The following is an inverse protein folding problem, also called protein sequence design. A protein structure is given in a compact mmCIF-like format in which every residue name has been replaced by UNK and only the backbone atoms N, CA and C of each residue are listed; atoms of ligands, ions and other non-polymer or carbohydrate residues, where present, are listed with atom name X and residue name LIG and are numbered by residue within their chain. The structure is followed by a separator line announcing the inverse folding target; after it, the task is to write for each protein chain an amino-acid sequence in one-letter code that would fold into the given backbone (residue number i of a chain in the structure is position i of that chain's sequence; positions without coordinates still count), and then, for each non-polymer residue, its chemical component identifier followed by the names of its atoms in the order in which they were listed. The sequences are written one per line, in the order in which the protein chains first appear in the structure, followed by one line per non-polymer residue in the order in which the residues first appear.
data_IF_955337244805
#
_entry.id   IF_955337244805
#
_cell.length_a   1.000
_cell.length_b   1.000
_cell.length_c   1.000
_cell.angle_alpha   90.00
_cell.angle_beta   90.00
_cell.angle_gamma   90.00
#
_symmetry.space_group_name_H-M   'P 1'
#
loop_
_entity.id
_entity.type
_entity.pdbx_description
1 polymer ?
#
# COMPACT_ATOMS: atom_id res chain seq x y z
N UNK A 1 -57.79 33.34 -17.46
CA UNK A 1 -56.65 31.78 -16.88
C UNK A 1 -55.54 31.94 -17.87
N UNK A 2 -54.53 32.00 -17.52
CA UNK A 2 -53.37 31.76 -18.30
C UNK A 2 -51.67 32.05 -17.78
N UNK A 3 -51.30 31.75 -16.83
CA UNK A 3 -50.08 32.67 -16.15
C UNK A 3 -49.76 31.70 -15.49
N UNK A 4 -49.51 29.88 -15.35
CA UNK A 4 -48.61 29.34 -14.16
C UNK A 4 -47.91 28.27 -14.65
N UNK A 5 -47.74 28.10 -16.05
CA UNK A 5 -46.65 27.37 -17.29
C UNK A 5 -45.30 27.82 -16.80
N UNK A 6 -45.03 28.92 -16.91
CA UNK A 6 -43.51 29.25 -17.08
C UNK A 6 -42.58 29.49 -16.06
N UNK A 7 -43.06 29.16 -15.06
CA UNK A 7 -42.70 28.90 -13.66
C UNK A 7 -41.66 27.63 -13.45
N UNK A 8 -42.24 26.41 -13.84
CA UNK A 8 -42.06 25.00 -13.85
C UNK A 8 -40.53 24.99 -14.68
N UNK A 9 -40.49 25.60 -15.66
CA UNK A 9 -39.23 25.07 -16.74
C UNK A 9 -37.92 26.04 -15.98
N UNK A 10 -38.08 26.95 -15.48
CA UNK A 10 -37.17 27.61 -14.65
C UNK A 10 -36.13 27.02 -13.44
N UNK A 11 -36.73 26.02 -12.96
CA UNK A 11 -36.08 25.30 -11.82
C UNK A 11 -35.85 23.22 -12.16
N UNK A 12 -36.17 23.24 -13.44
CA UNK A 12 -36.03 22.03 -13.71
C UNK A 12 -34.32 22.15 -14.86
N UNK A 13 -34.12 23.14 -15.11
CA UNK A 13 -32.94 23.51 -15.98
C UNK A 13 -31.56 23.18 -14.34
N UNK A 14 -30.99 24.27 -13.65
CA UNK A 14 -30.65 24.05 -12.60
C UNK A 14 -30.20 22.89 -11.90
N UNK A 15 -31.71 22.38 -11.46
CA UNK A 15 -31.28 21.01 -11.02
C UNK A 15 -31.03 19.73 -11.48
N UNK A 16 -31.07 19.98 -13.37
CA UNK A 16 -29.99 19.19 -14.41
C UNK A 16 -28.94 19.42 -14.16
N UNK A 17 -28.64 20.83 -14.11
CA UNK A 17 -26.65 21.10 -14.38
C UNK A 17 -26.49 20.86 -12.91
N UNK A 18 -26.54 20.81 -11.78
CA UNK A 18 -26.41 20.03 -10.49
C UNK A 18 -26.24 18.95 -10.43
N UNK A 19 -27.39 18.01 -10.91
CA UNK A 19 -26.79 16.83 -11.24
C UNK A 19 -25.50 16.21 -12.17
N UNK A 20 -25.54 17.07 -13.02
CA UNK A 20 -24.22 16.98 -14.53
C UNK A 20 -23.18 17.04 -13.11
N UNK A 21 -22.92 18.25 -12.67
CA UNK A 21 -21.78 18.71 -11.60
C UNK A 21 -21.69 17.76 -10.92
N UNK A 22 -22.72 17.11 -9.86
CA UNK A 22 -22.03 15.44 -8.93
C UNK A 22 -21.45 14.15 -9.65
N UNK A 23 -21.62 13.86 -11.04
CA UNK A 23 -21.45 13.08 -11.81
C UNK A 23 -19.85 13.06 -11.88
N UNK A 24 -19.50 14.18 -12.19
CA UNK A 24 -17.96 14.40 -12.75
C UNK A 24 -17.00 13.91 -11.29
N UNK A 25 -16.97 13.35 -10.43
CA UNK A 25 -16.46 12.97 -9.26
C UNK A 25 -15.70 11.99 -9.71
N UNK A 26 -15.20 11.54 -11.15
CA UNK A 26 -14.34 10.18 -11.23
C UNK A 26 -12.95 10.48 -10.81
N UNK A 27 -12.48 9.60 -9.74
CA UNK A 27 -11.80 9.44 -9.19
C UNK A 27 -10.41 9.68 -10.46
N UNK A 28 -9.54 10.60 -10.51
CA UNK A 28 -8.70 10.89 -11.56
C UNK A 28 -6.98 10.06 -10.63
N UNK A 29 -6.56 9.14 -10.64
CA UNK A 29 -5.10 8.53 -10.99
C UNK A 29 -4.25 9.57 -10.75
N UNK A 30 -3.86 9.48 -9.40
CA UNK A 30 -2.96 10.55 -8.97
C UNK A 30 -1.75 10.27 -9.97
N UNK A 31 -0.73 11.23 -10.94
CA UNK A 31 0.07 11.05 -11.82
C UNK A 31 1.28 11.61 -10.46
N UNK A 32 2.39 11.07 -10.38
CA UNK A 32 3.61 11.08 -9.78
C UNK A 32 4.78 11.01 -11.16
N UNK A 33 5.86 12.24 -10.63
CA UNK A 33 7.05 11.51 -11.89
C UNK A 33 8.14 11.50 -10.80
N UNK A 34 8.55 9.94 -11.22
CA UNK A 34 9.84 9.58 -10.66
C UNK A 34 11.56 10.34 -10.92
N UNK A 35 11.98 10.13 -9.90
CA UNK A 35 12.79 11.12 -10.05
C UNK A 35 14.22 10.03 -10.54
N UNK A 36 14.93 10.66 -11.57
CA UNK A 36 16.54 9.97 -12.79
C UNK A 36 17.43 9.57 -11.81
N UNK A 37 18.10 8.68 -11.41
CA UNK A 37 19.07 8.32 -10.92
C UNK A 37 20.32 7.96 -11.27
N UNK A 38 21.46 8.24 -11.54
CA UNK A 38 22.50 7.45 -11.88
C UNK A 38 22.66 5.66 -11.40
N UNK A 39 23.13 5.02 -11.84
CA UNK A 39 23.46 3.64 -11.77
C UNK A 39 23.82 3.42 -10.20
N UNK A 40 23.65 2.31 -9.31
CA UNK A 40 24.88 2.04 -7.80
C UNK A 40 24.43 3.41 -6.73
N UNK A 41 23.25 4.17 -6.81
CA UNK A 41 23.20 4.83 -5.57
C UNK A 41 22.23 4.40 -4.68
N UNK A 42 21.42 3.71 -4.97
CA UNK A 42 20.17 3.13 -4.35
C UNK A 42 20.05 2.09 -3.91
N UNK A 43 20.14 1.53 -2.62
CA UNK A 43 20.13 0.37 -1.85
C UNK A 43 19.09 0.00 -1.41
N UNK A 44 18.48 -1.29 -1.05
CA UNK A 44 16.99 -1.78 0.16
C UNK A 44 17.71 -1.98 0.92
N UNK A 45 17.90 -1.39 1.72
CA UNK A 45 18.71 -2.03 2.78
C UNK A 45 17.40 -1.05 4.20
N UNK A 46 16.61 -0.46 4.02
CA UNK A 46 15.20 0.05 4.90
C UNK A 46 16.33 1.42 5.85
N UNK A 47 17.09 1.85 5.22
CA UNK A 47 17.20 3.22 5.44
C UNK A 47 16.92 4.63 4.92
N UNK A 48 16.33 5.78 5.12
CA UNK A 48 15.78 6.23 4.80
C UNK A 48 16.82 7.88 4.17
N UNK A 49 17.98 7.58 4.28
CA UNK A 49 19.20 8.68 4.18
C UNK A 49 19.08 8.83 2.46
N UNK A 50 18.89 7.69 1.69
CA UNK A 50 19.52 8.34 0.20
C UNK A 50 17.94 9.00 -0.07
N UNK A 51 16.64 8.75 0.27
CA UNK A 51 15.59 8.84 -0.12
C UNK A 51 15.19 10.80 0.56
N UNK A 52 15.93 11.02 1.63
CA UNK A 52 15.78 12.35 2.21
C UNK A 52 16.11 13.30 1.68
N UNK A 53 16.96 13.50 -0.08
CA UNK A 53 17.15 14.46 -0.86
C UNK A 53 16.29 14.81 -1.73
N UNK A 54 14.84 13.78 -1.72
CA UNK A 54 13.80 13.71 -2.75
C UNK A 54 12.46 13.78 -1.85
N UNK A 55 11.71 14.83 -2.15
CA UNK A 55 10.21 15.08 -1.29
C UNK A 55 9.14 14.07 -1.83
N UNK A 56 8.35 13.20 -1.34
CA UNK A 56 7.62 12.44 -1.16
C UNK A 56 6.64 13.09 -2.18
N UNK A 57 6.59 12.65 -3.62
CA UNK A 57 5.64 12.70 -4.72
C UNK A 57 4.28 12.80 -4.58
N UNK A 58 3.48 11.60 -3.02
CA UNK A 58 2.62 11.25 -2.61
C UNK A 58 2.70 11.28 -1.41
N UNK A 59 1.55 12.10 -0.83
CA UNK A 59 1.26 11.85 0.56
C UNK A 59 -0.18 11.83 0.80
N UNK A 60 -0.53 10.63 1.71
CA UNK A 60 -1.84 10.69 2.09
C UNK A 60 -1.77 10.90 3.77
N UNK A 61 -2.88 11.94 3.90
CA UNK A 61 -2.61 12.68 5.39
C UNK A 61 -3.26 11.56 6.23
N UNK A 62 -4.51 10.66 5.83
CA UNK A 62 -4.91 10.00 6.99
C UNK A 62 -3.91 8.95 7.29
N UNK A 63 -3.71 8.10 6.53
CA UNK A 63 -2.62 7.12 6.77
C UNK A 63 -1.44 7.76 7.32
N UNK A 64 -1.26 9.00 6.78
CA UNK A 64 0.13 9.36 6.98
C UNK A 64 1.51 8.64 5.78
N UNK A 65 0.87 8.02 4.87
CA UNK A 65 1.78 7.35 3.55
C UNK A 65 2.32 8.70 3.15
N UNK A 66 3.82 8.32 3.04
CA UNK A 66 4.13 9.42 2.07
C UNK A 66 5.02 8.20 0.80
N UNK A 67 4.93 8.15 -0.85
CA UNK A 67 5.30 7.42 -1.25
C UNK A 67 6.07 8.28 -2.17
N UNK A 68 7.47 7.70 -2.43
CA UNK A 68 8.63 8.48 -2.66
C UNK A 68 8.96 7.29 -4.32
N UNK A 69 9.12 7.91 -5.78
CA UNK A 69 9.87 6.95 -6.71
C UNK A 69 10.89 7.54 -7.13
N UNK A 70 12.34 6.71 -7.44
CA UNK A 70 13.42 6.90 -7.93
C UNK A 70 13.38 5.90 -9.61
N UNK A 71 14.28 6.17 -10.50
CA UNK A 71 14.27 5.28 -11.40
C UNK A 71 15.32 5.37 -12.07
N UNK A 72 16.27 4.09 -12.91
CA UNK A 72 17.33 4.18 -13.87
C UNK A 72 17.04 4.02 -15.20
N UNK A 73 18.10 3.21 -15.22
CA UNK A 73 17.79 2.17 -16.92
C UNK A 73 16.87 1.50 -16.93
N UNK A 74 17.47 0.45 -15.78
CA UNK A 74 17.12 -0.84 -15.71
C UNK A 74 15.90 -0.67 -14.66
N UNK A 75 16.34 -0.42 -13.49
CA UNK A 75 15.61 -0.21 -12.42
C UNK A 75 13.98 0.81 -12.19
N UNK A 76 13.02 0.46 -11.52
CA UNK A 76 12.21 1.18 -10.42
C UNK A 76 12.77 1.06 -9.19
N UNK A 77 12.82 1.87 -8.41
CA UNK A 77 12.90 2.08 -6.60
C UNK A 77 11.89 2.86 -6.29
N UNK A 78 10.93 1.84 -5.32
CA UNK A 78 9.73 2.47 -4.51
C UNK A 78 10.20 2.53 -2.72
N UNK A 79 10.09 3.88 -2.35
CA UNK A 79 10.32 3.46 -0.93
C UNK A 79 8.56 4.51 -0.31
N UNK A 80 8.12 3.40 0.21
CA UNK A 80 6.78 3.76 1.17
C UNK A 80 7.00 3.69 2.91
N UNK A 81 6.70 5.15 3.40
CA UNK A 81 6.94 5.21 4.21
C UNK A 81 5.51 5.70 5.06
N UNK A 82 5.11 4.79 6.38
CA UNK A 82 3.81 4.69 6.76
C UNK A 82 3.72 5.62 8.58
N UNK A 83 3.61 6.51 8.20
CA UNK A 83 3.54 7.50 9.67
C UNK A 83 2.07 7.50 10.50
N UNK A 84 1.35 6.35 10.56
CA UNK A 84 0.52 6.19 11.19
C UNK A 84 0.84 4.87 11.98
N UNK A 85 1.41 4.97 13.42
CA UNK A 85 1.40 3.52 14.06
C UNK A 85 0.23 2.66 14.26
N UNK A 86 -0.98 3.13 13.86
CA UNK A 86 -2.35 1.80 13.78
C UNK A 86 -1.65 1.43 12.16
N UNK A 87 -2.06 1.84 11.04
CA UNK A 87 -1.91 1.42 9.60
C UNK A 87 -0.18 1.03 9.93
N UNK A 88 0.73 1.68 9.91
CA UNK A 88 1.92 0.33 10.00
C UNK A 88 1.83 -0.95 10.99
N UNK A 89 0.93 -1.21 11.92
CA UNK A 89 0.82 -2.55 12.73
C UNK A 89 -0.19 -3.23 11.82
N UNK A 90 -0.95 -2.62 11.26
CA UNK A 90 -2.16 -3.50 10.40
C UNK A 90 -1.04 -3.71 8.73
N UNK A 91 -0.88 -2.80 8.45
CA UNK A 91 0.45 -3.51 7.02
C UNK A 91 1.26 -4.91 7.15
N UNK A 92 1.79 -4.82 9.14
CA UNK A 92 2.67 -5.63 9.35
C UNK A 92 1.58 -7.09 9.67
N UNK A 93 0.56 -7.23 9.79
CA UNK A 93 -0.26 -8.49 10.33
C UNK A 93 -1.24 -8.31 8.93
N UNK A 94 -1.48 -7.73 8.58
CA UNK A 94 -2.35 -8.24 7.21
C UNK A 94 -1.58 -7.74 6.06
N UNK A 95 0.14 -7.69 5.82
CA UNK A 95 0.50 -7.50 4.61
C UNK A 95 0.38 -6.31 3.85
N UNK A 96 0.79 -6.39 2.90
CA UNK A 96 1.11 -5.17 1.80
C UNK A 96 1.12 -5.46 0.39
N UNK A 97 0.22 -5.27 -0.34
CA UNK A 97 0.30 -5.84 -2.15
C UNK A 97 0.99 -4.62 -2.70
N UNK A 98 1.77 -4.29 -3.75
CA UNK A 98 1.96 -3.91 -4.87
C UNK A 98 1.64 -4.35 -5.65
N UNK A 99 0.60 -3.71 -6.80
CA UNK A 99 0.40 -3.90 -8.26
C UNK A 99 0.61 -3.07 -9.16
N UNK A 100 1.19 -3.39 -9.71
CA UNK A 100 2.28 -3.07 -11.24
C UNK A 100 1.39 -3.29 -12.64
N UNK A 101 0.84 -2.12 -12.82
CA UNK A 101 0.41 -1.80 -14.00
C UNK A 101 1.23 -1.93 -15.20
N UNK A 102 1.17 -1.74 -16.72
CA UNK A 102 2.32 -1.26 -17.41
C UNK A 102 1.28 -0.57 -18.63
N UNK A 103 1.99 0.31 -19.44
CA UNK A 103 1.17 1.15 -20.17
C UNK A 103 0.87 -0.13 -21.64
N UNK A 104 -1.05 -0.18 -21.72
CA UNK A 104 -1.68 -0.64 -22.91
C UNK A 104 -1.92 -2.03 -22.28
N UNK A 105 -1.81 -2.58 -21.06
CA UNK A 105 -2.06 -3.68 -20.72
C UNK A 105 -3.24 -3.84 -19.71
N UNK A 106 -4.48 -3.63 -20.30
CA UNK A 106 -5.85 -3.80 -19.13
C UNK A 106 -5.42 -5.44 -19.18
N UNK A 107 -5.49 -5.69 -17.11
CA UNK A 107 -5.58 -6.95 -16.79
C UNK A 107 -4.01 -7.76 -16.83
N UNK A 108 -3.47 -7.23 -17.15
CA UNK A 108 -1.77 -7.90 -16.91
C UNK A 108 -1.15 -7.38 -16.20
N UNK A 109 -1.50 -6.88 -14.42
CA UNK A 109 -0.86 -6.85 -13.83
C UNK A 109 -0.06 -7.28 -12.93
N UNK A 110 1.50 -6.80 -12.49
CA UNK A 110 1.88 -8.26 -11.53
C UNK A 110 1.40 -7.05 -10.29
N UNK A 111 1.20 -8.61 -9.27
CA UNK A 111 0.83 -8.42 -7.82
C UNK A 111 2.14 -8.53 -7.49
N UNK A 112 2.73 -8.08 -6.39
CA UNK A 112 3.92 -8.31 -5.64
C UNK A 112 3.34 -8.19 -4.03
N UNK A 113 2.80 -8.80 -3.07
CA UNK A 113 2.30 -9.36 -1.75
C UNK A 113 3.24 -9.64 -0.90
N UNK A 114 3.41 -8.99 0.09
CA UNK A 114 4.71 -9.24 1.36
C UNK A 114 3.67 -9.83 2.44
N UNK A 115 3.94 -10.56 3.03
CA UNK A 115 3.17 -11.56 3.59
C UNK A 115 3.74 -11.01 5.18
N UNK A 116 2.82 -11.25 5.89
CA UNK A 116 3.01 -10.89 7.17
C UNK A 116 4.09 -11.54 7.86
N UNK A 117 5.30 -11.66 9.38
CA UNK A 117 5.84 -12.37 9.50
C UNK A 117 4.88 -13.63 9.83
N UNK A 118 5.20 -14.95 9.84
CA UNK A 118 4.61 -16.10 11.05
C UNK A 118 4.39 -15.09 12.23
N UNK A 119 3.67 -14.80 13.15
CA UNK A 119 3.75 -14.53 14.34
C UNK A 119 4.51 -15.80 15.23
N UNK A 120 5.90 -15.64 15.59
CA UNK A 120 6.53 -16.96 16.19
C UNK A 120 5.16 -17.48 17.68
N UNK A 121 5.29 -18.50 17.42
CA UNK A 121 4.26 -19.65 17.89
C UNK A 121 4.18 -19.14 19.54
N UNK A 122 3.35 -18.91 19.86
CA UNK A 122 3.32 -18.29 21.37
C UNK A 122 4.10 -19.29 22.53
N UNK A 123 5.31 -19.58 22.01
CA UNK A 123 5.84 -21.15 22.96
C UNK A 123 5.18 -20.85 24.18
N UNK A 124 4.38 -21.90 24.85
CA UNK A 124 3.53 -21.67 25.91
C UNK A 124 4.17 -21.55 27.01
N UNK A 125 4.59 -20.97 27.97
CA UNK A 125 5.27 -20.65 29.42
C UNK A 125 6.53 -19.96 28.98
N UNK A 126 6.99 -19.60 28.00
CA UNK A 126 8.01 -18.86 28.36
C UNK A 126 7.96 -17.57 29.48
N UNK A 127 8.91 -17.42 30.44
CA UNK A 127 8.94 -17.24 31.89
C UNK A 127 8.46 -15.47 31.83
N UNK A 128 7.44 -15.51 32.60
CA UNK A 128 7.05 -13.81 32.93
C UNK A 128 7.49 -12.64 33.18
N UNK A 129 8.77 -13.37 33.64
CA UNK A 129 10.24 -12.64 34.20
C UNK A 129 11.12 -12.22 33.64
N UNK A 130 10.98 -12.49 31.64
CA UNK A 130 11.84 -11.84 31.10
C UNK A 130 11.23 -10.11 30.27
N UNK A 131 12.36 -9.28 30.72
CA UNK A 131 11.81 -8.31 29.85
C UNK A 131 11.53 -8.20 28.50
N UNK A 132 10.17 -8.29 27.76
CA UNK A 132 10.30 -8.62 26.53
C UNK A 132 11.10 -7.51 25.43
N UNK A 133 11.66 -7.57 24.99
CA UNK A 133 12.31 -6.84 23.92
C UNK A 133 11.86 -6.25 23.22
N UNK A 134 11.33 -5.18 23.47
CA UNK A 134 10.51 -3.56 23.58
C UNK A 134 9.87 -3.59 21.97
N UNK A 135 10.94 -3.76 21.25
CA UNK A 135 10.90 -3.47 19.66
C UNK A 135 11.78 -4.15 18.61
N UNK A 136 11.84 -5.75 18.93
CA UNK A 136 12.16 -6.53 17.81
C UNK A 136 11.36 -7.08 17.35
N UNK A 137 10.92 -6.26 15.76
CA UNK A 137 10.09 -6.70 14.45
C UNK A 137 10.97 -7.66 14.05
N UNK A 138 10.28 -8.96 13.58
CA UNK A 138 10.09 -9.98 12.69
C UNK A 138 10.65 -9.63 11.51
N UNK A 139 11.26 -9.62 10.87
CA UNK A 139 11.39 -9.65 9.06
C UNK A 139 9.93 -10.47 8.36
N UNK A 140 9.26 -9.59 7.48
CA UNK A 140 8.13 -10.40 6.68
C UNK A 140 8.53 -11.82 6.04
N UNK A 141 7.78 -12.85 6.48
CA UNK A 141 8.00 -14.14 6.37
C UNK A 141 8.58 -14.78 5.43
N UNK A 142 8.05 -13.62 3.91
CA UNK A 142 8.15 -13.95 2.44
C UNK A 142 7.52 -13.22 1.69
N UNK A 143 7.51 -13.07 0.43
CA UNK A 143 7.23 -12.51 -0.67
C UNK A 143 6.24 -13.42 -1.41
N UNK A 144 5.01 -12.99 -1.63
CA UNK A 144 3.99 -13.83 -2.77
C UNK A 144 4.41 -12.61 -3.91
N UNK A 145 4.38 -13.98 -5.08
CA UNK A 145 3.69 -13.10 -6.63
C UNK A 145 2.74 -13.35 -7.13
N UNK A 146 1.97 -12.58 -7.89
CA UNK A 146 0.75 -13.06 -8.54
C UNK A 146 1.23 -12.21 -10.06
N UNK A 147 1.56 -13.26 -10.98
CA UNK A 147 1.95 -12.64 -12.30
C UNK A 147 0.45 -13.35 -13.25
N UNK A 148 0.30 -12.33 -14.32
CA UNK A 148 -0.96 -12.90 -15.30
C UNK A 148 -0.47 -14.14 -16.03
N UNK A 149 -1.51 -15.26 -16.47
CA UNK A 149 -2.59 -15.11 -16.41
C UNK A 149 -2.65 -15.50 -14.84
N UNK A 150 -1.87 -16.09 -14.26
CA UNK A 150 -2.35 -16.79 -12.90
C UNK A 150 -2.97 -16.14 -12.01
N UNK A 151 -4.02 -16.70 -11.38
CA UNK A 151 -4.55 -15.97 -10.35
C UNK A 151 -4.17 -16.77 -8.61
N UNK A 152 -3.42 -17.59 -8.96
CA UNK A 152 -2.63 -18.14 -7.98
C UNK A 152 -1.64 -17.42 -7.73
N UNK A 153 -1.46 -16.77 -6.60
CA UNK A 153 -0.36 -16.56 -5.67
C UNK A 153 0.98 -17.34 -5.70
N UNK A 154 1.93 -17.16 -6.02
CA UNK A 154 3.57 -18.10 -5.92
C UNK A 154 4.04 -17.76 -5.01
N UNK A 155 4.69 -18.25 -3.92
CA UNK A 155 5.32 -17.75 -3.38
C UNK A 155 6.64 -18.02 -2.79
N UNK A 156 7.40 -16.73 -2.90
CA UNK A 156 9.16 -17.22 -3.36
C UNK A 156 9.74 -16.69 -2.26
N UNK A 157 10.63 -17.27 -1.99
CA UNK A 157 12.06 -16.96 -0.67
C UNK A 157 12.15 -15.16 -1.87
N UNK A 158 13.06 -14.73 -0.04
CA UNK A 158 13.60 -13.37 -0.90
C UNK A 158 15.19 -13.58 -1.62
N UNK A 159 15.27 -14.70 -1.64
CA UNK A 159 16.64 -15.47 -2.94
C UNK A 159 15.93 -15.56 -4.02
N UNK A 160 15.07 -16.35 -4.49
CA UNK A 160 14.40 -16.24 -5.39
C UNK A 160 13.50 -15.28 -5.87
N UNK A 161 12.91 -14.10 -5.59
CA UNK A 161 12.60 -13.07 -5.88
C UNK A 161 13.58 -11.91 -6.56
N UNK A 162 14.83 -11.83 -5.28
CA UNK A 162 16.12 -11.46 -6.32
C UNK A 162 16.00 -11.83 -7.77
N UNK A 163 16.37 -13.64 -7.99
CA UNK A 163 16.77 -13.86 -9.29
C UNK A 163 15.77 -13.67 -10.23
N UNK A 164 14.09 -12.90 -10.08
CA UNK A 164 13.40 -12.49 -10.60
C UNK A 164 13.59 -10.87 -11.20
N UNK A 165 14.48 -10.05 -10.48
CA UNK A 165 14.43 -8.68 -10.27
C UNK A 165 13.62 -8.30 -9.67
N UNK A 166 13.20 -8.68 -7.93
CA UNK A 166 12.65 -7.83 -7.13
C UNK A 166 13.42 -8.30 -6.11
N UNK A 167 13.55 -7.18 -5.28
CA UNK A 167 14.36 -6.98 -4.00
C UNK A 167 13.53 -5.84 -3.38
N UNK A 168 13.16 -6.43 -2.24
CA UNK A 168 12.02 -5.67 -0.80
C UNK A 168 12.40 -6.11 0.40
N UNK A 169 12.03 -4.94 0.97
CA UNK A 169 12.65 -4.96 1.93
C UNK A 169 11.44 -4.34 3.25
N UNK A 170 11.06 -4.17 4.22
CA UNK A 170 10.01 -4.00 5.16
C UNK A 170 10.86 -3.94 6.72
N UNK A 171 11.33 -2.67 7.17
CA UNK A 171 11.87 -2.22 8.12
C UNK A 171 11.05 -1.22 9.11
N UNK A 172 10.98 -0.81 10.14
CA UNK A 172 10.62 0.20 10.84
C UNK A 172 12.14 1.10 11.79
N UNK A 173 11.70 2.60 11.46
CA UNK A 173 12.99 3.29 12.06
C UNK A 173 12.66 3.33 13.51
N UNK A 174 13.68 4.14 13.63
CA UNK A 174 13.62 4.63 15.40
C UNK A 174 12.71 5.77 15.47
N UNK A 175 11.62 5.94 14.70
CA UNK A 175 10.48 6.83 15.26
C UNK A 175 9.17 5.89 15.27
N UNK A 176 9.40 4.37 14.75
CA UNK A 176 8.02 3.79 14.83
C UNK A 176 7.29 3.76 13.59
N UNK A 177 8.07 4.34 12.28
CA UNK A 177 7.74 4.39 11.22
C UNK A 177 7.73 3.46 10.10
N UNK A 178 6.85 2.37 9.46
CA UNK A 178 6.47 1.54 8.98
C UNK A 178 7.40 2.08 7.30
N UNK A 179 9.10 1.21 7.00
CA UNK A 179 9.56 1.36 5.57
C UNK A 179 9.13 0.69 5.06
N UNK A 180 8.91 0.66 3.64
CA UNK A 180 8.79 -0.44 2.47
C UNK A 180 9.50 0.19 1.68
N UNK A 181 10.99 -0.91 1.12
CA UNK A 181 11.57 -0.50 -0.09
C UNK A 181 11.56 -1.63 -0.75
N UNK A 182 11.35 -1.03 -2.33
CA UNK A 182 11.05 -2.36 -3.46
C UNK A 182 12.25 -1.66 -4.39
N UNK A 183 13.20 -2.71 -5.05
CA UNK A 183 13.61 -2.37 -6.14
C UNK A 183 12.92 -3.26 -7.49
N UNK A 184 12.90 -2.54 -8.49
CA UNK A 184 12.00 -3.63 -9.51
C UNK A 184 12.83 -3.72 -10.94
N UNK A 185 13.37 -4.57 -11.03
CA UNK A 185 13.57 -4.57 -12.54
C UNK A 185 12.39 -4.62 -13.49
N UNK A 186 12.70 -2.79 -14.48
CA UNK A 186 11.35 -3.07 -15.20
C UNK A 186 11.54 -4.40 -16.49
N UNK A 187 12.52 -4.40 -16.88
CA UNK A 187 12.52 -5.64 -17.85
C UNK A 187 11.92 -6.80 -17.46
N UNK A 188 12.78 -7.11 -16.33
CA UNK A 188 12.06 -7.96 -15.56
C UNK A 188 10.59 -8.44 -15.29
N UNK A 189 10.07 -7.29 -14.79
CA UNK A 189 8.69 -6.89 -14.50
C UNK A 189 7.86 -7.14 -16.02
N UNK A 190 7.79 -6.55 -16.86
CA UNK A 190 7.47 -6.41 -18.17
C UNK A 190 7.26 -7.08 -18.93
N UNK A 191 8.47 -8.16 -18.81
CA UNK A 191 8.04 -9.54 -19.10
C UNK A 191 7.37 -10.64 -18.24
N UNK A 192 7.27 -10.55 -17.14
CA UNK A 192 6.31 -11.22 -16.38
C UNK A 192 4.74 -10.29 -16.50
N UNK A 193 4.58 -9.70 -16.83
CA UNK A 193 3.56 -9.02 -17.39
C UNK A 193 3.47 -9.37 -18.87
N UNK A 194 4.01 -9.84 -19.49
CA UNK A 194 4.00 -10.44 -20.74
C UNK A 194 3.67 -9.10 -21.98
N UNK A 195 4.67 -7.70 -21.18
CA UNK A 195 4.37 -6.68 -22.15
C UNK A 195 5.60 -6.07 -22.44
N UNK A 196 6.07 -4.88 -23.02
CA UNK A 196 7.36 -3.96 -23.01
C UNK A 196 7.36 -3.10 -22.23
N UNK A 197 8.53 -2.76 -21.77
CA UNK A 197 9.03 -1.60 -20.35
C UNK A 197 8.13 -0.23 -21.25
N UNK A 198 7.01 0.31 -20.54
CA UNK A 198 6.20 1.52 -21.09
C UNK A 198 7.11 2.77 -20.16
N UNK A 199 6.94 3.91 -21.15
CA UNK A 199 7.36 5.38 -20.27
C UNK A 199 6.59 5.86 -18.71
N UNK A 200 5.45 5.28 -18.40
CA UNK A 200 4.83 4.78 -17.73
C UNK A 200 4.37 3.30 -16.45
N UNK A 201 4.31 3.73 -15.56
CA UNK A 201 3.88 2.18 -14.26
C UNK A 201 2.96 2.45 -13.43
N UNK A 202 1.74 2.19 -13.86
CA UNK A 202 0.69 2.36 -12.58
C UNK A 202 1.12 1.70 -11.42
N UNK A 203 0.70 2.25 -10.30
CA UNK A 203 1.58 1.52 -8.44
C UNK A 203 0.15 1.44 -8.19
N UNK A 204 -1.25 0.36 -7.84
CA UNK A 204 -1.99 0.47 -6.79
C UNK A 204 -0.87 0.03 -5.64
N UNK A 205 -1.12 0.42 -4.31
CA UNK A 205 -1.04 -0.27 -3.03
C UNK A 205 -2.15 -0.04 -2.62
N UNK A 206 -1.95 -1.80 -1.59
CA UNK A 206 -3.48 -1.75 -1.28
C UNK A 206 -2.97 -2.70 0.32
N UNK A 207 -3.83 -2.67 1.48
CA UNK A 207 -3.87 -3.95 2.94
C UNK A 207 -4.98 -4.19 2.73
N UNK A 208 -4.90 -5.50 3.08
CA UNK A 208 -5.63 -6.19 2.79
C UNK A 208 -7.03 -5.59 4.36
N UNK A 209 -8.44 -5.83 4.13
CA UNK A 209 -8.97 -5.52 5.03
C UNK A 209 -9.14 -6.16 6.22
N UNK A 210 -8.68 -5.69 6.93
CA UNK A 210 -8.94 -6.30 8.68
C UNK A 210 -10.11 -6.47 9.28
N UNK A 211 -10.67 -7.67 9.23
CA UNK A 211 -12.04 -7.81 10.19
C UNK A 211 -11.96 -7.84 11.00
N UNK A 212 -12.11 -7.08 12.36
CA UNK A 212 -12.35 -7.38 13.46
C UNK A 212 -12.56 -8.67 14.11
N UNK A 213 -11.25 -9.55 14.53
CA UNK A 213 -11.81 -10.77 15.25
C UNK A 213 -13.16 -10.79 15.62
N UNK A 214 -14.13 -11.61 15.25
CA UNK A 214 -15.53 -11.73 16.07
C UNK A 214 -14.87 -12.30 17.72
N UNK A 215 -15.11 -11.27 18.15
CA UNK A 215 -15.24 -11.51 19.93
C UNK A 215 -15.58 -13.14 20.15
N UNK A 216 -15.07 -14.33 19.74
CA UNK A 216 -15.56 -15.56 20.46
C UNK A 216 -16.03 -15.48 21.62
N UNK A 217 -17.20 -15.24 21.85
CA UNK A 217 -18.15 -14.89 23.20
C UNK A 217 -18.10 -16.45 24.14
N UNK A 218 -16.61 -16.54 24.63
CA UNK A 218 -16.40 -17.16 25.72
C UNK A 218 -17.01 -16.82 26.76
N UNK A 219 -18.21 -17.13 27.11
CA UNK A 219 -19.08 -16.75 28.47
C UNK A 219 -18.40 -17.71 29.32
N UNK A 220 -18.31 -16.34 30.14
CA UNK A 220 -16.95 -16.55 31.25
C UNK A 220 -18.07 -16.11 32.46
N UNK A 221 -18.91 -17.34 32.53
CA UNK A 221 -20.41 -17.21 33.87
C UNK A 221 -19.54 -17.48 35.04
N UNK A 222 -19.67 -15.84 35.72
CA UNK A 222 -19.51 -15.91 36.79
C UNK A 222 -18.45 -14.33 37.21
N UNK A 223 -19.04 -13.36 37.85
CA UNK A 223 -18.26 -12.53 38.18
C UNK A 223 -18.82 -10.94 38.05
N UNK A 224 -20.37 -11.12 39.16
CA UNK A 224 -20.97 -9.92 39.59
C UNK A 224 -20.26 -9.11 39.87
N UNK A 225 -19.79 -7.75 39.07
CA UNK A 225 -18.56 -6.79 39.51
C UNK A 225 -18.99 -5.93 38.47
N UNK A 226 -19.98 -4.62 38.59
CA UNK A 226 -19.99 -3.58 38.06
C UNK A 226 -18.66 -2.69 38.19
N UNK A 227 -18.70 -2.27 36.80
CA UNK A 227 -17.98 -1.02 36.61
C UNK A 227 -18.16 -0.70 34.80
N UNK A 228 -19.09 0.49 34.55
CA UNK A 228 -19.38 1.06 33.22
C UNK A 228 -18.24 1.21 32.09
N UNK A 229 -18.02 0.11 31.35
CA UNK A 229 -16.75 1.12 29.98
C UNK A 229 -17.80 1.28 29.28
N UNK A 230 -17.00 2.17 29.09
CA UNK A 230 -17.69 3.62 27.90
C UNK A 230 -17.41 2.61 26.57
N UNK A 231 -18.27 2.50 26.10
CA UNK A 231 -17.93 1.95 24.59
C UNK A 231 -17.12 2.78 23.68
N UNK A 232 -15.98 1.93 23.54
CA UNK A 232 -15.36 2.10 22.31
C UNK A 232 -15.61 2.17 21.58
N UNK A 233 -16.45 3.01 20.50
CA UNK A 233 -16.66 2.83 19.03
C UNK A 233 -15.43 2.43 18.20
N UNK A 234 -15.48 0.79 18.08
CA UNK A 234 -14.17 0.70 17.28
C UNK A 234 -14.62 1.02 15.87
N UNK A 235 -14.47 1.78 15.07
CA UNK A 235 -14.40 2.91 13.73
C UNK A 235 -13.17 1.92 13.03
N UNK A 236 -14.31 1.15 12.22
CA UNK A 236 -13.51 0.30 11.17
C UNK A 236 -12.52 0.88 10.45
N UNK A 237 -11.06 0.25 10.63
CA UNK A 237 -9.90 0.70 10.28
C UNK A 237 -9.77 0.70 8.79
N UNK A 238 -10.04 2.21 8.26
CA UNK A 238 -9.86 2.29 6.61
C UNK A 238 -8.51 1.23 5.91
N UNK A 239 -8.91 0.38 5.18
CA UNK A 239 -7.40 0.09 4.49
C UNK A 239 -6.86 1.10 3.36
N UNK A 240 -5.25 0.90 3.93
CA UNK A 240 -4.44 1.59 2.86
C UNK A 240 -5.07 1.31 1.36
N UNK A 241 -4.79 2.34 0.72
CA UNK A 241 -5.05 2.63 -0.46
C UNK A 241 -4.77 3.88 -1.20
N UNK A 242 -4.12 3.68 -2.37
CA UNK A 242 -3.56 4.45 -2.87
C UNK A 242 -2.97 3.87 -4.11
N UNK A 243 -3.42 4.67 -5.79
CA UNK A 243 -3.34 4.30 -6.62
C UNK A 243 -2.81 5.57 -7.96
N UNK A 244 -1.43 5.15 -8.21
CA UNK A 244 -0.42 6.20 -8.29
C UNK A 244 -0.36 5.81 -10.16
N UNK A 245 0.09 6.74 -11.11
CA UNK A 245 0.44 6.67 -12.19
C UNK A 245 1.88 7.30 -12.06
N UNK A 246 3.06 6.18 -12.37
CA UNK A 246 4.26 7.34 -12.11
C UNK A 246 5.08 6.87 -13.53
N UNK A 247 5.40 8.66 -14.20
CA UNK A 247 6.33 8.48 -15.08
C UNK A 247 7.63 8.33 -14.65
N UNK A 248 8.27 7.78 -15.79
CA UNK A 248 9.58 7.20 -15.27
C UNK A 248 10.64 8.69 -16.23
N UNK A 249 11.41 8.70 -15.09
CA UNK A 249 12.41 9.51 -16.03
C UNK A 249 12.88 9.11 -17.01
N UNK A 250 14.01 9.96 -17.61
CA UNK A 250 15.04 9.95 -18.71
C UNK A 250 16.23 10.27 -18.81
N UNK A 251 17.05 9.63 -18.67
CA UNK A 251 18.84 10.27 -18.80
C UNK A 251 18.64 11.59 -19.17
N UNK A 252 18.09 12.15 -19.75
CA UNK A 252 18.46 13.72 -20.44
C UNK A 252 17.58 15.04 -20.04
N UNK A 253 16.53 14.23 -18.88
CA UNK A 253 16.14 15.30 -17.97
C UNK A 253 16.83 16.11 -16.88
#
# INVERSE_FOLDING_TARGET
MHQTQSIRTLIAVPFAVLTALLLMGCSSTQKIQSAWQPVDTLRVDGQTNEWDTIRPQYYDEDSRLAVRTMNNEDDLFICLTVGSRNMARKVMHSGLTLTLGFDNTEGQDVALTIKPGEEPEKSERQNRDQPRPQNAMTAPAGIAITVPPSVHPTDLTPSEARKKGIEMLLTQDRFDRLILEARLNLKAMALLANTTPGTSVTLEITSPETTPPKASGGKRAGGKGRRGGRGSSRSAATPLKAELEINLASSGA
#
